data_IF_217800263244
#
_entry.id   IF_217800263244
#
_cell.length_a   1.000
_cell.length_b   1.000
_cell.length_c   1.000
_cell.angle_alpha   90.00
_cell.angle_beta   90.00
_cell.angle_gamma   90.00
#
_symmetry.space_group_name_H-M   'P 1'
#
loop_
_entity.id
_entity.type
_entity.pdbx_description
1 polymer ?
#
# COMPACT_ATOMS: atom_id res chain seq x y z
N UNK A 1 9.97 -6.08 14.24
CA UNK A 1 8.32 -5.57 13.70
C UNK A 1 7.82 -5.16 14.46
N UNK A 2 7.28 -5.64 15.96
CA UNK A 2 6.62 -4.99 16.77
C UNK A 2 7.13 -3.46 17.26
N UNK A 3 8.60 -4.21 18.09
CA UNK A 3 9.05 -2.74 18.18
C UNK A 3 8.89 -1.52 17.07
N UNK A 4 9.09 -1.78 16.01
CA UNK A 4 9.52 -0.55 14.95
C UNK A 4 8.47 -0.05 15.13
N UNK A 5 6.68 -0.76 14.74
CA UNK A 5 5.53 -0.36 15.20
C UNK A 5 5.35 0.46 16.04
N UNK A 6 5.59 0.30 17.01
CA UNK A 6 5.41 1.29 18.71
C UNK A 6 5.83 2.32 18.09
N UNK A 7 7.39 2.58 18.15
CA UNK A 7 8.19 3.48 17.92
C UNK A 7 7.11 4.80 16.85
N UNK A 8 6.73 4.48 15.83
CA UNK A 8 6.15 4.68 14.79
C UNK A 8 4.30 4.87 15.43
N UNK A 9 3.91 4.60 16.07
CA UNK A 9 3.17 4.79 17.18
C UNK A 9 3.22 6.02 18.31
N UNK A 10 4.38 6.37 18.71
CA UNK A 10 5.13 7.25 19.58
C UNK A 10 4.91 8.83 18.36
N UNK A 11 5.65 8.38 17.82
CA UNK A 11 5.72 9.71 16.75
C UNK A 11 4.03 9.87 16.46
N UNK A 12 2.92 9.21 16.24
CA UNK A 12 1.94 9.69 15.61
C UNK A 12 1.07 10.59 17.41
N UNK A 13 1.68 10.08 18.33
CA UNK A 13 1.06 10.83 19.53
C UNK A 13 1.78 11.80 20.35
N UNK A 14 3.15 12.07 19.33
CA UNK A 14 3.85 13.10 19.75
C UNK A 14 3.47 14.22 18.82
N UNK A 15 2.84 13.87 17.34
CA UNK A 15 1.92 14.94 16.55
C UNK A 15 0.95 15.21 16.95
N UNK A 16 0.23 14.92 18.04
CA UNK A 16 -0.77 15.34 18.25
C UNK A 16 -2.06 14.62 17.76
N UNK A 17 -1.66 13.31 16.84
CA UNK A 17 -2.65 12.47 16.11
C UNK A 17 -2.53 11.57 16.72
N UNK A 18 -4.03 11.27 17.36
CA UNK A 18 -4.23 9.48 18.22
C UNK A 18 -5.02 9.25 17.14
N UNK A 19 -3.94 7.91 16.68
CA UNK A 19 -4.63 7.05 15.73
C UNK A 19 -5.44 6.12 16.36
N UNK A 20 -6.64 6.46 15.99
CA UNK A 20 -7.72 5.52 16.74
C UNK A 20 -7.73 4.41 15.74
N UNK A 21 -7.60 4.19 14.45
CA UNK A 21 -7.60 3.40 12.93
C UNK A 21 -6.57 3.78 12.57
N UNK A 22 -5.83 2.37 12.14
CA UNK A 22 -4.79 2.54 11.41
C UNK A 22 -4.72 1.72 10.07
N UNK A 23 -4.23 1.79 8.78
CA UNK A 23 -4.47 1.28 7.80
C UNK A 23 -2.69 0.85 7.46
N UNK A 24 -2.24 -0.27 7.51
CA UNK A 24 -0.82 -0.40 6.83
C UNK A 24 -0.74 -1.05 5.43
N UNK A 25 0.18 -0.53 4.45
CA UNK A 25 0.80 -0.80 3.58
C UNK A 25 1.57 -1.97 3.86
N UNK A 26 1.69 -2.78 2.74
CA UNK A 26 2.62 -4.45 3.32
C UNK A 26 2.68 -4.30 1.71
N UNK A 27 4.25 -5.04 1.32
CA UNK A 27 4.74 -5.28 0.41
C UNK A 27 4.06 -6.19 -0.95
N UNK A 28 3.68 -5.82 -2.28
CA UNK A 28 2.78 -6.68 -3.09
C UNK A 28 3.39 -8.48 -2.92
N UNK A 29 4.57 -8.38 -2.50
CA UNK A 29 4.67 -10.17 -2.71
C UNK A 29 4.45 -10.73 -1.42
N UNK A 30 3.78 -10.32 -0.57
CA UNK A 30 3.63 -10.81 0.78
C UNK A 30 2.85 -11.73 0.74
N UNK A 31 3.01 -12.87 1.68
CA UNK A 31 2.40 -14.22 1.46
C UNK A 31 1.26 -13.93 2.43
N UNK A 32 -0.14 -15.29 2.65
CA UNK A 32 -0.46 -14.45 3.84
C UNK A 32 0.17 -14.96 5.04
N UNK A 33 0.65 -15.81 5.23
CA UNK A 33 1.76 -16.05 6.74
C UNK A 33 2.53 -14.40 7.09
N UNK A 34 3.46 -13.82 6.08
CA UNK A 34 3.57 -12.54 6.24
C UNK A 34 2.56 -11.53 6.39
N UNK A 35 1.45 -11.75 5.88
CA UNK A 35 0.39 -10.63 5.93
C UNK A 35 -0.22 -11.28 7.77
N UNK A 36 -0.36 -12.10 8.13
CA UNK A 36 -0.73 -12.21 9.23
C UNK A 36 0.49 -11.99 10.01
N UNK A 37 1.54 -12.17 10.11
CA UNK A 37 2.91 -11.83 11.12
C UNK A 37 2.76 -9.96 11.66
N UNK A 38 2.52 -9.50 10.10
CA UNK A 38 2.28 -7.52 10.24
C UNK A 38 0.93 -7.42 11.39
N UNK A 39 -0.21 -8.26 11.24
CA UNK A 39 -1.29 -7.95 12.10
C UNK A 39 -0.72 -8.33 13.67
N UNK A 40 0.07 -9.46 13.74
CA UNK A 40 0.61 -9.90 14.70
C UNK A 40 1.47 -8.38 15.66
N UNK A 41 2.47 -7.72 14.26
CA UNK A 41 3.29 -7.22 15.35
C UNK A 41 2.28 -5.86 15.60
N UNK A 42 1.39 -5.47 15.35
CA UNK A 42 0.33 -4.59 15.10
C UNK A 42 -0.20 -4.65 16.56
N UNK A 43 -0.64 -5.81 16.85
CA UNK A 43 -1.57 -5.96 17.87
C UNK A 43 -0.95 -5.93 19.06
N UNK A 44 0.62 -6.88 18.93
CA UNK A 44 1.88 -6.64 20.09
C UNK A 44 2.02 -4.87 20.34
N UNK A 45 2.23 -4.54 19.32
CA UNK A 45 2.65 -2.87 19.32
C UNK A 45 1.22 -1.88 20.43
N UNK A 46 0.18 -2.09 19.88
CA UNK A 46 -0.55 -1.90 20.98
C UNK A 46 -1.42 -0.78 19.58
N UNK A 47 -1.23 -1.54 18.29
CA UNK A 47 -2.04 -0.72 17.21
C UNK A 47 -2.90 -1.11 16.64
N UNK A 48 -4.08 -0.67 16.48
CA UNK A 48 -5.73 -0.92 15.75
C UNK A 48 -5.48 -0.80 14.58
N UNK A 49 -4.80 -1.88 14.12
CA UNK A 49 -4.96 -2.29 12.39
C UNK A 49 -6.27 -2.48 11.68
N UNK A 50 -6.88 -1.86 11.17
CA UNK A 50 -8.13 -1.97 11.14
C UNK A 50 -8.27 -2.54 9.21
N UNK A 51 -6.84 -2.77 8.15
CA UNK A 51 -6.59 -3.39 7.63
C UNK A 51 -5.34 -3.31 7.18
N UNK A 52 -4.99 -4.57 5.88
CA UNK A 52 -3.78 -4.48 5.36
C UNK A 52 -4.29 -4.03 4.11
N UNK A 53 -3.25 -3.50 2.91
CA UNK A 53 -3.22 -3.07 1.74
C UNK A 53 -1.87 -3.21 1.02
N UNK A 54 -2.00 -3.99 -0.27
CA UNK A 54 -1.07 -3.82 -0.69
C UNK A 54 -0.33 -2.24 -1.46
N UNK A 55 0.70 -2.64 -1.29
CA UNK A 55 1.81 -1.44 -1.61
C UNK A 55 1.63 -0.60 -3.29
N UNK A 56 1.32 -1.83 -4.15
CA UNK A 56 1.01 -0.99 -5.45
C UNK A 56 -0.64 -0.66 -5.39
N UNK A 57 -1.85 -1.22 -4.44
CA UNK A 57 -2.88 -0.83 -4.60
C UNK A 57 -2.90 0.69 -3.58
N UNK A 58 -2.08 1.10 -2.99
CA UNK A 58 -2.33 1.80 -2.08
C UNK A 58 -1.64 3.28 -2.97
N UNK A 59 -1.34 2.85 -4.06
CA UNK A 59 -0.27 3.83 -5.29
C UNK A 59 -1.56 3.97 -5.96
N UNK A 60 -2.00 3.21 -6.68
CA UNK A 60 -3.02 2.81 -7.65
C UNK A 60 -4.40 3.73 -7.41
N UNK A 61 -5.01 3.64 -6.21
CA UNK A 61 -5.76 4.45 -5.62
C UNK A 61 -5.88 6.02 -5.16
N UNK A 62 -4.42 6.21 -5.20
CA UNK A 62 -3.61 7.43 -5.10
C UNK A 62 -3.86 8.30 -6.16
N UNK A 63 -3.44 7.48 -7.16
CA UNK A 63 -3.45 8.45 -8.60
C UNK A 63 -5.13 8.32 -8.80
N UNK A 64 -6.00 7.58 -9.11
CA UNK A 64 -6.76 7.46 -9.14
C UNK A 64 -7.78 8.60 -8.46
N UNK A 65 -7.61 9.01 -7.18
CA UNK A 65 -7.96 9.74 -6.62
C UNK A 65 -8.19 11.41 -6.56
N UNK A 66 -6.40 11.22 -7.04
CA UNK A 66 -5.76 13.00 -7.48
C UNK A 66 -6.29 13.12 -9.23
N UNK A 67 -6.94 12.02 -10.00
CA UNK A 67 -7.13 12.19 -11.42
C UNK A 67 -8.15 11.76 -11.90
N UNK A 68 -8.82 11.81 -10.60
CA UNK A 68 -10.46 11.92 -10.89
C UNK A 68 -11.34 11.99 -12.54
N UNK A 69 -10.62 13.87 -12.44
CA UNK A 69 -10.96 14.46 -12.91
C UNK A 69 -10.72 14.22 -14.94
N UNK A 70 -9.66 13.75 -14.87
CA UNK A 70 -9.24 13.29 -16.35
C UNK A 70 -9.52 11.87 -16.37
N UNK A 71 -10.71 11.36 -15.70
CA UNK A 71 -10.97 9.99 -16.23
C UNK A 71 -12.28 10.07 -17.08
N UNK A 72 -12.47 9.14 -17.74
CA UNK A 72 -13.98 8.63 -18.61
C UNK A 72 -14.24 7.71 -17.80
N UNK A 73 -16.12 7.77 -17.72
CA UNK A 73 -16.56 6.76 -17.40
C UNK A 73 -16.60 5.33 -18.81
N UNK A 74 -16.59 5.89 -19.67
CA UNK A 74 -16.78 5.01 -21.02
C UNK A 74 -15.69 4.52 -21.59
N UNK A 75 -14.68 5.39 -21.39
CA UNK A 75 -13.25 4.64 -21.72
C UNK A 75 -11.87 4.62 -20.81
N UNK A 76 -11.95 3.17 -20.15
CA UNK A 76 -10.91 2.74 -19.67
C UNK A 76 -9.33 3.14 -19.59
N UNK A 77 -8.96 3.69 -19.14
CA UNK A 77 -7.48 3.86 -19.13
C UNK A 77 -6.63 3.32 -18.13
N UNK A 78 -5.78 2.68 -19.28
CA UNK A 78 -4.62 1.50 -18.42
C UNK A 78 -3.56 2.47 -18.30
N UNK A 79 -3.08 2.44 -16.86
CA UNK A 79 -2.10 2.79 -16.47
C UNK A 79 -0.98 2.01 -15.75
N UNK A 80 0.29 2.02 -16.04
CA UNK A 80 1.22 0.83 -15.55
C UNK A 80 2.26 1.70 -14.24
N UNK A 81 2.03 1.23 -13.35
CA UNK A 81 3.07 2.02 -12.19
C UNK A 81 4.53 0.77 -11.89
N UNK A 82 5.50 1.65 -11.81
CA UNK A 82 7.21 1.32 -11.63
C UNK A 82 7.06 1.76 -10.99
N UNK A 83 7.54 1.26 -10.05
CA UNK A 83 8.10 1.38 -8.12
C UNK A 83 9.41 -0.06 -7.96
N UNK A 84 10.47 1.32 -8.64
CA UNK A 84 12.14 1.24 -8.83
C UNK A 84 12.43 1.68 -7.25
N UNK A 85 12.90 0.74 -6.36
CA UNK A 85 12.97 1.11 -5.46
C UNK A 85 14.23 0.92 -4.83
N UNK A 86 14.94 1.33 -3.45
CA UNK A 86 16.24 0.26 -2.85
C UNK A 86 17.10 -1.19 -3.59
N UNK A 87 15.90 -1.84 -3.08
CA UNK A 87 16.31 -3.43 -2.71
C UNK A 87 14.94 -4.21 -3.75
N UNK A 88 13.73 -3.59 -4.34
CA UNK A 88 13.05 -4.18 -5.25
C UNK A 88 12.58 -3.29 -6.40
N UNK A 89 12.15 -4.50 -7.21
CA UNK A 89 11.16 -3.83 -8.43
C UNK A 89 9.72 -4.16 -8.46
N UNK A 90 8.84 -3.04 -8.53
CA UNK A 90 7.45 -3.74 -8.79
C UNK A 90 6.61 -2.91 -9.81
N UNK A 91 6.04 -3.41 -10.61
CA UNK A 91 5.16 -3.10 -11.66
C UNK A 91 3.71 -3.81 -11.83
N UNK A 92 2.95 -2.71 -11.75
CA UNK A 92 1.44 -2.63 -11.62
C UNK A 92 0.62 -2.50 -12.71
N UNK A 93 -0.45 -3.00 -13.14
CA UNK A 93 -0.76 -2.57 -14.42
C UNK A 93 -2.22 -2.39 -13.73
N UNK A 94 -2.74 -1.53 -13.69
CA UNK A 94 -4.56 -0.87 -13.37
C UNK A 94 -5.29 -0.21 -14.55
N UNK A 95 -6.58 -0.78 -13.98
CA UNK A 95 -7.03 -0.06 -15.33
C UNK A 95 -8.35 1.20 -14.64
N UNK A 96 -8.14 2.11 -15.09
CA UNK A 96 -9.20 3.18 -14.42
C UNK A 96 -10.59 3.44 -15.11
N UNK A 97 -11.32 3.87 -14.52
CA UNK A 97 -13.33 4.39 -14.91
C UNK A 97 -13.13 5.33 -14.07
N UNK A 98 -14.09 6.27 -13.97
CA UNK A 98 -13.99 7.63 -13.68
C UNK A 98 -14.57 7.32 -11.54
N UNK A 99 -15.45 5.76 -11.63
CA UNK A 99 -15.97 5.95 -10.45
C UNK A 99 -15.31 4.09 -10.34
N UNK A 100 -14.31 3.51 -11.05
CA UNK A 100 -13.94 2.36 -10.42
C UNK A 100 -11.93 2.15 -10.80
N UNK A 101 -11.54 1.33 -10.19
CA UNK A 101 -10.20 1.02 -10.28
C UNK A 101 -10.52 -0.69 -10.12
N UNK A 102 -9.48 -1.05 -11.20
CA UNK A 102 -9.26 -2.40 -11.69
C UNK A 102 -7.49 -2.42 -11.46
N UNK A 103 -6.95 -3.74 -10.42
CA UNK A 103 -5.41 -4.29 -10.79
C UNK A 103 -5.70 -5.16 -11.48
N UNK A 104 -5.14 -5.37 -12.88
CA UNK A 104 -5.18 -6.20 -13.91
C UNK A 104 -4.13 -7.20 -13.51
N UNK A 105 -2.67 -6.78 -13.27
CA UNK A 105 -1.65 -7.34 -12.96
C UNK A 105 -0.60 -6.77 -12.15
N UNK A 106 0.10 -8.18 -11.07
CA UNK A 106 1.06 -7.30 -10.17
C UNK A 106 2.33 -8.12 -10.66
N UNK A 107 3.20 -7.38 -11.00
CA UNK A 107 4.67 -8.72 -10.50
C UNK A 107 6.02 -7.75 -9.62
N UNK A 108 6.54 -8.49 -9.02
CA UNK A 108 7.38 -7.93 -8.44
C UNK A 108 8.71 -8.92 -8.23
N UNK A 109 9.73 -8.36 -8.36
CA UNK A 109 11.19 -8.69 -7.97
C UNK A 109 11.95 -8.55 -6.73
N UNK A 110 12.14 -9.11 -5.96
CA UNK A 110 12.69 -9.11 -4.60
C UNK A 110 14.30 -8.81 -4.32
N UNK A 111 15.07 -9.35 -5.78
CA UNK A 111 16.08 -9.09 -5.87
C UNK A 111 16.81 -8.25 -6.63
N UNK A 112 16.01 -7.45 -7.59
CA UNK A 112 16.54 -6.53 -8.58
C UNK A 112 15.93 -4.80 -7.90
N UNK A 113 16.62 -4.33 -7.44
CA UNK A 113 16.56 -2.68 -6.95
C UNK A 113 17.91 -1.63 -7.37
N UNK A 114 17.56 -0.62 -6.80
CA UNK A 114 18.32 0.35 -7.67
C UNK A 114 19.84 0.77 -6.47
N UNK A 115 20.17 -0.39 -5.85
CA UNK A 115 20.82 -0.52 -4.94
C UNK A 115 22.63 -0.28 -5.39
#
# INVERSE_FOLDING_TARGET
MAFYLKKVKTYFEKAGMPSKEIVIAVPTYCTNSERQAYLDAAEIAGINCIRLISESTAVALSYGFFRKNDLDEKKPKKVAFVDFGHSKLSVTFAEFTKNKMKIISNHSNKNLGAR
#
